data_IF_652409799531
#
_entry.id   IF_652409799531
#
_cell.length_a   1.000
_cell.length_b   1.000
_cell.length_c   1.000
_cell.angle_alpha   90.00
_cell.angle_beta   90.00
_cell.angle_gamma   90.00
#
_symmetry.space_group_name_H-M   'P 1'
#
loop_
_entity.id
_entity.type
_entity.pdbx_description
1 polymer ?
#
# COMPACT_ATOMS: atom_id res chain seq x y z
N UNK A 1 -0.65 23.24 21.04
CA UNK A 1 -1.86 23.64 20.65
C UNK A 1 -2.19 22.64 19.65
N UNK A 2 -3.61 21.98 19.62
CA UNK A 2 -4.52 21.66 18.82
C UNK A 2 -4.35 22.81 17.62
N UNK A 3 -3.95 22.25 16.43
CA UNK A 3 -4.51 22.89 15.10
C UNK A 3 -6.04 22.67 14.99
N UNK A 4 -6.52 23.51 15.11
CA UNK A 4 -8.39 23.62 15.07
C UNK A 4 -7.90 24.56 13.92
N UNK A 5 -8.84 24.12 13.27
CA UNK A 5 -8.73 24.90 11.74
C UNK A 5 -10.15 26.24 12.18
N UNK A 6 -10.73 25.92 13.26
CA UNK A 6 -12.01 26.42 13.69
C UNK A 6 -13.24 26.39 12.45
N UNK A 7 -13.32 25.33 11.67
CA UNK A 7 -14.70 25.26 10.81
C UNK A 7 -15.15 23.88 11.13
N UNK A 8 -16.40 24.33 10.89
CA UNK A 8 -17.19 23.19 10.94
C UNK A 8 -17.94 22.70 9.57
N UNK A 9 -16.86 21.76 8.85
CA UNK A 9 -16.53 20.76 7.98
C UNK A 9 -15.71 19.55 8.05
N UNK A 10 -16.11 18.18 7.81
CA UNK A 10 -16.25 17.29 7.76
C UNK A 10 -14.23 16.95 7.31
N UNK A 11 -13.89 17.68 6.05
CA UNK A 11 -12.84 18.12 5.63
C UNK A 11 -11.82 18.06 7.02
N UNK A 12 -12.05 19.62 7.32
CA UNK A 12 -11.07 20.24 8.15
C UNK A 12 -11.17 19.84 9.47
N UNK A 13 -11.94 18.92 9.62
CA UNK A 13 -12.28 18.39 11.27
C UNK A 13 -10.99 16.95 10.76
N UNK A 14 -11.23 16.37 9.65
CA UNK A 14 -10.31 15.36 9.24
C UNK A 14 -8.71 15.74 9.75
N UNK A 15 -8.45 17.05 8.86
CA UNK A 15 -7.45 17.54 8.96
C UNK A 15 -6.83 18.23 10.33
N UNK A 16 -7.65 18.09 11.15
CA UNK A 16 -7.30 18.59 12.79
C UNK A 16 -6.74 17.59 13.45
N UNK A 17 -7.33 15.89 13.12
CA UNK A 17 -6.59 14.96 13.36
C UNK A 17 -4.82 14.36 12.47
N UNK A 18 -5.44 14.37 11.23
CA UNK A 18 -4.57 13.64 10.25
C UNK A 18 -3.68 14.62 9.41
N UNK A 19 -4.15 16.13 9.60
CA UNK A 19 -3.71 17.21 9.03
C UNK A 19 -1.65 17.23 8.74
N UNK A 20 -1.28 16.86 10.24
CA UNK A 20 0.32 17.09 9.96
C UNK A 20 1.13 15.85 9.30
N UNK A 21 1.92 16.49 8.31
CA UNK A 21 2.88 15.31 6.93
C UNK A 21 3.17 14.22 7.69
N UNK A 22 3.54 13.66 8.95
CA UNK A 22 3.45 12.31 9.64
C UNK A 22 2.31 11.54 9.62
N UNK A 23 1.22 12.18 10.04
CA UNK A 23 0.00 11.62 10.99
C UNK A 23 -0.35 10.19 9.54
N UNK A 24 -0.61 10.79 8.59
CA UNK A 24 -1.09 9.84 7.25
C UNK A 24 0.14 8.75 7.30
N UNK A 25 1.69 9.03 7.58
CA UNK A 25 2.77 8.00 7.39
C UNK A 25 2.63 6.80 8.26
N UNK A 26 2.13 7.02 9.82
CA UNK A 26 2.48 6.76 10.26
C UNK A 26 1.31 5.44 10.31
N UNK A 27 -0.03 6.12 9.91
CA UNK A 27 -1.24 5.05 9.72
C UNK A 27 -0.44 4.44 8.60
N UNK A 28 -0.26 4.94 7.66
CA UNK A 28 0.43 3.85 6.45
C UNK A 28 0.91 2.46 6.91
N UNK A 29 2.34 3.34 7.72
CA UNK A 29 2.91 1.70 8.12
C UNK A 29 1.86 0.86 8.94
N UNK A 30 0.75 1.56 10.10
CA UNK A 30 -0.02 0.86 11.08
C UNK A 30 -1.15 -0.38 10.45
N UNK A 31 -1.18 0.25 8.56
CA UNK A 31 -2.20 -0.19 7.89
C UNK A 31 -1.54 -1.64 7.47
N UNK A 32 -0.98 -2.06 7.54
CA UNK A 32 0.71 -3.56 7.56
C UNK A 32 0.07 -4.45 8.70
N UNK A 33 0.50 -3.65 9.55
CA UNK A 33 -0.06 -4.18 10.73
C UNK A 33 0.50 -3.57 12.26
N UNK A 34 0.10 -3.97 13.32
CA UNK A 34 0.87 -3.28 14.57
C UNK A 34 2.28 -3.28 14.95
N UNK A 35 2.57 -1.81 15.13
CA UNK A 35 4.29 -2.28 14.90
C UNK A 35 4.50 -1.53 16.22
N UNK A 36 6.31 -1.77 16.29
CA UNK A 36 6.98 -0.95 17.68
C UNK A 36 7.61 0.40 17.12
N UNK A 37 7.77 1.34 18.60
CA UNK A 37 7.74 2.36 17.96
C UNK A 37 9.72 2.26 17.34
N UNK A 38 10.51 1.23 17.22
CA UNK A 38 11.79 0.94 16.39
C UNK A 38 11.36 0.92 15.00
N UNK A 39 10.35 0.04 14.95
CA UNK A 39 9.99 -0.44 13.15
C UNK A 39 9.13 1.15 12.51
N UNK A 40 8.63 1.37 13.64
CA UNK A 40 8.05 2.58 12.96
C UNK A 40 8.51 3.87 12.20
N UNK A 41 9.68 3.95 13.48
CA UNK A 41 11.02 4.86 12.61
C UNK A 41 11.80 4.65 12.08
N UNK A 42 12.09 3.09 11.71
CA UNK A 42 13.02 3.00 10.58
C UNK A 42 11.93 2.84 9.24
N UNK A 43 10.32 2.47 8.98
CA UNK A 43 9.70 2.55 8.31
C UNK A 43 9.25 4.16 7.66
N UNK A 44 9.97 5.51 8.65
CA UNK A 44 10.30 6.62 8.54
C UNK A 44 11.14 7.60 8.64
N UNK A 45 11.81 7.01 7.29
CA UNK A 45 13.43 7.80 7.50
C UNK A 45 13.31 9.01 7.18
N UNK A 46 14.13 9.61 8.25
CA UNK A 46 13.91 11.58 8.25
C UNK A 46 12.81 11.95 9.15
N UNK A 47 11.95 11.14 9.77
CA UNK A 47 11.24 12.11 11.56
C UNK A 47 11.60 12.08 12.70
N UNK A 48 11.74 12.74 13.14
CA UNK A 48 12.71 13.04 14.27
C UNK A 48 12.20 11.98 15.63
N UNK A 49 12.81 11.15 16.35
CA UNK A 49 12.47 10.54 17.97
C UNK A 49 11.02 11.22 18.46
N UNK A 50 11.60 12.61 18.90
CA UNK A 50 10.15 13.19 20.17
C UNK A 50 9.45 13.69 18.97
N UNK A 51 9.04 14.01 17.92
CA UNK A 51 8.29 14.21 16.72
C UNK A 51 7.25 13.10 16.30
N UNK A 52 7.93 11.56 16.29
CA UNK A 52 7.21 10.45 16.29
C UNK A 52 6.58 10.43 17.93
N UNK A 53 7.05 10.39 18.70
CA UNK A 53 6.65 10.34 20.10
C UNK A 53 5.22 11.32 20.54
N UNK A 54 5.07 12.58 19.72
CA UNK A 54 4.62 13.36 19.86
C UNK A 54 3.12 12.98 18.71
N UNK A 55 3.92 12.49 17.79
CA UNK A 55 2.41 12.04 16.84
C UNK A 55 1.80 11.01 17.15
N UNK A 56 2.56 10.07 17.69
CA UNK A 56 1.70 8.87 18.21
C UNK A 56 0.99 9.10 19.54
N UNK A 57 1.06 10.01 20.40
CA UNK A 57 0.32 10.71 21.09
C UNK A 57 -0.66 11.23 21.38
N UNK A 58 -0.73 12.23 20.33
CA UNK A 58 -2.04 13.04 19.09
C UNK A 58 -2.68 11.98 18.63
N UNK A 59 -2.34 11.23 17.80
CA UNK A 59 -2.77 9.73 17.00
C UNK A 59 -3.99 9.03 18.06
N UNK A 60 -3.29 8.63 19.49
CA UNK A 60 -3.80 7.93 20.37
C UNK A 60 -4.77 8.70 21.14
N UNK A 61 -4.72 10.29 21.32
CA UNK A 61 -5.51 10.37 21.82
C UNK A 61 -7.13 11.14 21.15
N UNK A 62 -6.99 11.05 19.55
CA UNK A 62 -7.72 11.02 19.11
C UNK A 62 -8.78 9.82 18.75
N UNK A 63 -7.55 8.58 19.29
CA UNK A 63 -8.17 7.42 19.07
C UNK A 63 -8.35 6.89 17.54
N UNK A 64 -7.07 7.49 16.77
CA UNK A 64 -6.73 7.04 15.47
C UNK A 64 -6.19 5.35 15.71
N UNK A 65 -5.06 5.67 17.31
CA UNK A 65 -4.27 4.74 17.30
C UNK A 65 -4.35 4.20 18.63
N UNK A 66 -4.08 3.03 19.07
CA UNK A 66 -3.76 2.29 20.37
C UNK A 66 -2.54 1.63 20.91
N UNK A 67 -2.31 2.28 21.87
CA UNK A 67 -0.97 0.89 22.32
C UNK A 67 -1.62 0.11 22.71
N UNK A 68 -0.49 -0.70 22.84
CA UNK A 68 -1.16 -2.21 22.98
C UNK A 68 0.43 -3.26 23.48
N UNK A 69 0.28 -3.82 24.92
CA UNK A 69 1.00 -5.27 25.47
C UNK A 69 1.14 -6.33 24.13
N UNK A 70 2.41 -6.29 23.50
CA UNK A 70 2.42 -7.32 22.57
C UNK A 70 2.65 -8.73 23.94
N UNK A 71 1.67 -9.96 22.96
CA UNK A 71 1.71 -10.88 24.20
C UNK A 71 2.94 -11.64 23.91
N UNK A 72 4.15 -12.12 22.79
CA UNK A 72 5.04 -12.21 22.18
C UNK A 72 6.59 -11.89 23.47
N UNK A 73 6.07 -10.46 23.85
CA UNK A 73 7.58 -9.73 23.85
C UNK A 73 7.63 -8.73 25.17
N UNK A 74 6.54 -9.02 25.86
CA UNK A 74 6.02 -7.60 26.45
C UNK A 74 6.28 -6.28 26.28
N UNK A 75 6.00 -6.10 25.18
CA UNK A 75 7.44 -4.73 24.30
C UNK A 75 5.86 -4.12 24.11
N UNK A 76 5.45 -2.74 24.11
CA UNK A 76 4.35 -1.67 23.95
C UNK A 76 4.99 -1.96 22.01
N UNK A 77 3.43 -2.31 21.41
CA UNK A 77 2.73 -2.15 20.07
C UNK A 77 1.64 -0.73 19.97
N UNK A 78 1.95 -0.42 18.60
CA UNK A 78 1.06 0.56 17.96
C UNK A 78 0.18 -0.31 17.36
N UNK A 79 -1.17 0.23 17.58
CA UNK A 79 -2.22 -0.43 16.20
C UNK A 79 -3.11 0.44 16.11
N UNK A 80 -3.48 0.23 14.52
CA UNK A 80 -4.98 1.20 14.24
C UNK A 80 -6.10 0.74 15.28
N UNK A 81 -7.14 1.62 15.25
CA UNK A 81 -8.10 0.91 16.09
C UNK A 81 -9.08 0.99 14.96
N UNK A 82 -10.37 0.48 15.00
CA UNK A 82 -11.20 0.14 14.31
C UNK A 82 -11.94 1.42 13.36
N UNK A 83 -11.81 2.33 14.15
CA UNK A 83 -12.36 3.72 13.21
C UNK A 83 -10.72 4.32 13.00
N UNK A 84 -9.47 4.03 13.19
CA UNK A 84 -8.19 4.53 12.48
C UNK A 84 -7.94 3.48 11.10
N UNK A 85 -8.14 2.11 11.16
CA UNK A 85 -8.44 1.65 10.02
C UNK A 85 -8.99 1.94 8.53
N UNK A 86 -10.11 2.53 9.10
CA UNK A 86 -11.15 3.03 8.19
C UNK A 86 -9.92 4.44 6.84
N UNK A 87 -9.26 4.74 7.35
CA UNK A 87 -8.61 5.86 6.86
C UNK A 87 -7.43 4.91 6.09
N UNK A 88 -7.76 3.64 5.67
CA UNK A 88 -7.19 2.73 4.45
C UNK A 88 -7.60 3.29 3.53
N UNK A 89 -9.24 3.68 3.27
CA UNK A 89 -10.18 4.04 1.91
C UNK A 89 -9.33 5.37 1.64
N UNK A 90 -9.08 6.74 2.32
CA UNK A 90 -8.24 8.32 2.27
C UNK A 90 -6.61 7.90 1.77
N UNK A 91 -5.82 6.64 2.27
CA UNK A 91 -4.97 6.26 2.31
C UNK A 91 -4.65 5.68 0.39
N UNK A 92 -5.84 4.61 0.25
CA UNK A 92 -5.83 4.23 -0.91
C UNK A 92 -6.07 5.19 -2.19
N UNK A 93 -7.46 5.94 -1.99
CA UNK A 93 -7.47 7.62 -3.02
C UNK A 93 -6.72 8.47 -3.11
N UNK A 94 -5.73 8.29 -1.81
CA UNK A 94 -4.39 9.48 -2.56
C UNK A 94 -3.45 8.52 -3.21
N UNK A 95 -3.02 7.24 -2.57
CA UNK A 95 -2.47 6.55 -3.21
C UNK A 95 -2.24 6.61 -5.02
N UNK A 96 -3.37 6.52 -5.68
CA UNK A 96 -4.33 6.22 -6.66
C UNK A 96 -4.25 7.70 -7.59
N UNK A 97 -4.40 9.21 -6.45
CA UNK A 97 -4.31 10.14 -6.81
C UNK A 97 -2.69 10.16 -7.45
N UNK A 98 -1.43 10.06 -6.98
CA UNK A 98 -0.75 10.52 -6.62
C UNK A 98 0.58 9.83 -8.10
N UNK A 99 -0.45 8.86 -8.73
CA UNK A 99 -0.01 8.55 -10.04
C UNK A 99 1.04 9.82 -11.04
N UNK A 100 0.01 10.41 -11.77
CA UNK A 100 0.79 11.54 -12.33
C UNK A 100 2.72 12.02 -11.49
N UNK A 101 2.56 11.93 -10.28
CA UNK A 101 3.52 12.51 -9.22
C UNK A 101 4.84 10.87 -9.16
N UNK A 102 4.42 9.83 -9.72
CA UNK A 102 5.38 8.43 -9.81
C UNK A 102 6.11 8.60 -10.91
N UNK A 103 6.01 9.35 -12.31
CA UNK A 103 6.36 9.21 -13.34
C UNK A 103 7.78 9.75 -13.57
N UNK A 104 8.42 10.53 -12.06
CA UNK A 104 9.81 10.85 -12.24
C UNK A 104 10.60 9.87 -11.95
N UNK A 105 9.91 8.59 -11.43
CA UNK A 105 10.45 7.41 -10.71
C UNK A 105 10.67 8.00 -9.31
N UNK A 106 11.93 7.19 -8.07
CA UNK A 106 12.04 7.10 -7.24
C UNK A 106 12.86 8.76 -6.81
N UNK A 107 13.82 9.10 -8.22
CA UNK A 107 14.65 10.17 -7.25
C UNK A 107 15.63 10.01 -6.68
N UNK A 108 16.13 8.52 -6.12
CA UNK A 108 16.67 8.34 -4.96
C UNK A 108 16.12 7.95 -3.46
N UNK A 109 14.40 8.04 -3.48
CA UNK A 109 14.28 7.92 -2.44
C UNK A 109 13.84 6.13 -2.02
N UNK A 110 13.99 6.75 -0.63
CA UNK A 110 14.31 4.81 -0.47
C UNK A 110 12.52 4.54 -0.58
N UNK A 111 12.71 2.72 -1.03
CA UNK A 111 11.13 2.29 -0.79
C UNK A 111 11.81 1.01 0.16
N UNK A 112 10.17 0.39 0.67
CA UNK A 112 10.76 -0.18 1.14
C UNK A 112 9.59 -1.41 0.78
N UNK A 113 9.49 -3.18 0.85
CA UNK A 113 8.94 -4.04 -0.13
C UNK A 113 7.57 -3.68 0.58
N UNK A 114 7.68 -4.15 1.59
CA UNK A 114 6.03 -3.73 2.46
C UNK A 114 5.11 -2.79 1.93
N UNK A 115 5.65 -1.97 1.24
CA UNK A 115 4.80 -0.81 1.04
C UNK A 115 3.81 -1.46 -0.40
N UNK A 116 4.51 -2.18 -0.83
CA UNK A 116 3.20 -2.76 -1.76
C UNK A 116 2.43 -3.69 -1.42
N UNK A 117 1.78 -3.97 -0.07
CA UNK A 117 0.75 -3.80 0.68
C UNK A 117 -0.42 -3.50 0.80
N UNK A 118 0.08 -1.74 0.47
CA UNK A 118 -1.05 -0.80 0.24
C UNK A 118 -1.07 -0.35 -0.66
N UNK A 119 0.47 -0.10 -2.15
CA UNK A 119 0.51 0.23 -3.17
C UNK A 119 -0.48 -0.66 -4.28
N UNK A 120 -0.83 -1.88 -4.61
CA UNK A 120 -0.62 -2.77 -5.06
C UNK A 120 -1.89 -2.92 -5.11
N UNK A 121 -2.92 -2.83 -3.86
CA UNK A 121 -4.52 -2.87 -3.79
C UNK A 121 -5.28 -1.72 -3.92
N UNK A 122 -4.29 -0.84 -3.69
CA UNK A 122 -4.99 0.53 -4.15
C UNK A 122 -4.97 1.04 -5.62
N UNK A 123 -3.58 0.35 -6.23
CA UNK A 123 -3.59 0.54 -7.46
C UNK A 123 -4.47 -0.38 -8.27
N UNK A 124 -4.66 -1.51 -7.87
CA UNK A 124 -5.67 -2.77 -8.87
C UNK A 124 -7.09 -2.51 -8.27
N UNK A 125 -7.25 -1.95 -7.44
CA UNK A 125 -8.69 -1.78 -7.24
C UNK A 125 -9.76 -1.72 -8.04
N UNK A 126 -9.60 -1.50 -8.98
CA UNK A 126 -10.28 -1.18 -10.61
C UNK A 126 -10.69 -2.37 -11.26
N UNK A 127 -9.78 -3.24 -11.24
CA UNK A 127 -9.61 -4.64 -11.93
C UNK A 127 -10.12 -5.66 -11.43
N UNK A 128 -10.74 -6.00 -12.77
CA UNK A 128 -11.94 -7.26 -12.61
C UNK A 128 -11.04 -8.48 -12.60
N UNK A 129 -10.91 -9.43 -11.41
CA UNK A 129 -10.47 -10.50 -12.11
C UNK A 129 -10.98 -11.72 -13.19
N UNK A 130 -10.46 -12.05 -13.73
CA UNK A 130 -10.85 -13.38 -14.26
C UNK A 130 -11.50 -14.67 -13.61
N UNK A 131 -12.27 -15.59 -14.12
CA UNK A 131 -13.35 -16.59 -13.82
C UNK A 131 -12.28 -17.21 -12.85
N UNK A 132 -11.47 -17.61 -13.12
CA UNK A 132 -10.45 -19.12 -12.42
C UNK A 132 -9.25 -18.08 -11.30
N UNK A 133 -9.49 -18.66 -10.32
CA UNK A 133 -8.73 -18.54 -8.93
C UNK A 133 -6.84 -18.35 -10.06
N UNK A 134 -6.22 -17.39 -9.59
CA UNK A 134 -5.00 -16.95 -9.93
C UNK A 134 -4.29 -16.20 -8.67
N UNK A 135 -3.16 -17.39 -8.56
CA UNK A 135 -2.10 -16.52 -7.61
C UNK A 135 -0.68 -15.99 -7.74
N UNK A 136 0.00 -15.11 -7.62
CA UNK A 136 1.38 -15.24 -8.27
C UNK A 136 1.83 -14.06 -7.19
N UNK A 137 3.10 -14.65 -7.23
CA UNK A 137 4.49 -13.77 -7.04
C UNK A 137 4.84 -12.41 -7.17
N UNK A 138 5.10 -11.54 -6.53
CA UNK A 138 5.65 -10.34 -6.30
C UNK A 138 7.30 -9.96 -5.75
N UNK A 139 7.98 -10.15 -6.07
CA UNK A 139 9.45 -10.00 -5.75
C UNK A 139 10.30 -8.48 -5.93
N UNK A 140 10.12 -7.98 -5.08
CA UNK A 140 11.21 -6.74 -4.99
C UNK A 140 12.25 -6.55 -3.64
N UNK A 141 13.40 -6.21 -4.13
CA UNK A 141 14.64 -6.07 -3.02
C UNK A 141 14.52 -7.44 -2.28
N UNK A 142 14.27 -9.02 -2.65
CA UNK A 142 14.18 -10.21 -1.97
C UNK A 142 12.56 -10.46 -1.12
N UNK A 143 12.23 -9.56 -0.99
CA UNK A 143 11.04 -9.95 -0.15
C UNK A 143 9.95 -9.67 -1.49
N UNK A 144 8.96 -11.00 -0.54
CA UNK A 144 7.74 -11.68 -1.61
C UNK A 144 6.78 -10.97 -0.99
N UNK A 145 5.38 -10.32 -1.76
CA UNK A 145 4.09 -9.80 -1.84
C UNK A 145 3.31 -11.26 -2.19
N UNK A 146 2.07 -11.52 -2.12
CA UNK A 146 1.44 -12.59 -2.86
C UNK A 146 -0.05 -11.71 -3.58
N UNK A 147 -0.20 -11.84 -4.68
CA UNK A 147 -1.10 -11.55 -5.46
C UNK A 147 -2.04 -12.59 -5.72
N UNK A 148 -3.60 -12.34 -4.98
CA UNK A 148 -4.51 -13.19 -5.27
C UNK A 148 -6.13 -13.18 -6.02
N UNK A 149 -6.35 -13.56 -7.43
CA UNK A 149 -7.50 -13.18 -8.22
C UNK A 149 -8.49 -14.60 -7.20
N UNK A 150 -9.85 -13.27 -6.91
CA UNK A 150 -10.95 -14.60 -6.90
C UNK A 150 -11.75 -13.31 -7.81
N UNK A 151 -13.24 -14.25 -7.46
CA UNK A 151 -14.96 -13.20 -8.03
C UNK A 151 -14.92 -12.55 -7.31
N UNK A 152 -14.61 -12.41 -5.84
CA UNK A 152 -14.68 -10.98 -4.98
C UNK A 152 -13.28 -9.76 -5.35
N UNK A 153 -12.53 -10.06 -6.10
CA UNK A 153 -11.59 -9.03 -6.08
C UNK A 153 -10.13 -9.17 -6.14
N UNK A 154 -8.97 -8.65 -5.87
CA UNK A 154 -7.62 -9.03 -5.91
C UNK A 154 -7.65 -8.32 -4.40
N UNK A 155 -7.16 -9.89 -3.63
CA UNK A 155 -6.41 -9.57 -1.83
C UNK A 155 -5.13 -9.25 -2.46
N UNK A 156 -4.42 -9.12 -1.93
CA UNK A 156 -2.38 -8.89 -1.66
C UNK A 156 -2.24 -9.16 0.22
N UNK A 157 -1.48 -9.79 0.04
CA UNK A 157 -0.57 -10.62 1.22
C UNK A 157 0.35 -11.24 1.01
N UNK A 158 1.13 -11.33 2.51
CA UNK A 158 2.08 -11.68 2.60
C UNK A 158 1.97 -13.47 2.12
N UNK A 159 3.00 -13.96 1.57
CA UNK A 159 2.89 -15.66 1.02
C UNK A 159 2.18 -16.22 2.29
N UNK A 160 0.90 -17.43 1.94
CA UNK A 160 0.00 -17.59 2.54
C UNK A 160 0.65 -19.26 2.54
N UNK A 161 1.47 -20.12 1.55
CA UNK A 161 2.02 -21.09 1.16
C UNK A 161 1.85 -21.25 0.16
N UNK A 162 0.31 -20.87 -0.40
CA UNK A 162 -0.30 -21.69 -1.76
C UNK A 162 0.40 -21.34 -3.40
N UNK A 163 0.34 -22.27 -3.83
CA UNK A 163 1.17 -22.63 -5.02
C UNK A 163 1.22 -20.97 -6.14
N UNK A 164 1.77 -20.55 -6.28
CA UNK A 164 2.31 -19.78 -7.32
C UNK A 164 1.92 -20.28 -8.70
N UNK A 165 0.86 -19.09 -9.27
CA UNK A 165 1.09 -20.16 -11.04
C UNK A 165 2.40 -18.99 -12.10
N UNK A 166 2.51 -17.79 -11.08
CA UNK A 166 3.71 -17.04 -11.68
C UNK A 166 4.41 -15.59 -10.52
N UNK A 167 5.95 -16.02 -11.23
CA UNK A 167 6.14 -15.49 -10.00
C UNK A 167 7.50 -14.07 -10.87
N UNK A 168 6.68 -12.77 -10.32
CA UNK A 168 7.64 -11.68 -11.11
C UNK A 168 8.40 -10.82 -10.40
N UNK A 169 10.19 -11.00 -10.67
CA UNK A 169 11.02 -10.31 -9.71
C UNK A 169 11.40 -8.95 -10.38
N UNK A 170 11.29 -7.80 -9.92
CA UNK A 170 11.66 -6.48 -10.34
C UNK A 170 11.65 -5.66 -9.55
N UNK A 171 12.48 -4.25 -10.17
CA UNK A 171 12.35 -3.15 -9.31
C UNK A 171 11.10 -2.76 -8.94
N UNK A 172 10.96 -2.13 -8.14
CA UNK A 172 9.47 -1.71 -7.39
C UNK A 172 8.80 -0.67 -8.31
N UNK A 173 9.59 0.11 -8.84
CA UNK A 173 9.14 1.46 -9.74
C UNK A 173 8.42 0.36 -11.19
N UNK A 174 9.16 -0.83 -11.50
CA UNK A 174 8.02 -1.73 -12.84
C UNK A 174 7.23 -2.09 -12.04
N UNK A 175 7.03 -2.76 -11.15
CA UNK A 175 5.65 -3.29 -10.60
C UNK A 175 5.06 -2.14 -9.63
N UNK A 176 5.30 -1.37 -9.91
CA UNK A 176 4.25 0.32 -9.50
C UNK A 176 3.66 0.69 -10.71
N UNK A 177 5.10 1.17 -11.52
CA UNK A 177 4.46 1.35 -13.35
C UNK A 177 3.26 0.23 -13.95
N UNK A 178 3.34 -1.13 -13.33
CA UNK A 178 2.45 -2.06 -14.43
C UNK A 178 0.94 -2.32 -13.62
N UNK A 179 1.29 -1.77 -11.79
CA UNK A 179 -0.24 -1.74 -11.45
C UNK A 179 -1.05 -0.26 -11.32
N UNK A 180 -0.02 0.62 -11.57
CA UNK A 180 -0.55 1.86 -12.05
C UNK A 180 -1.32 1.87 -13.67
N UNK A 181 -0.72 1.11 -14.50
CA UNK A 181 -1.17 0.66 -15.79
C UNK A 181 -0.21 2.20 -16.60
N UNK A 182 0.73 2.79 -16.08
CA UNK A 182 1.68 3.31 -16.74
C UNK A 182 2.74 2.70 -17.74
N UNK A 183 2.99 1.23 -17.18
CA UNK A 183 3.95 0.52 -17.56
C UNK A 183 2.72 -0.91 -18.71
N UNK A 184 3.34 -0.81 -19.95
CA UNK A 184 2.43 -2.68 -19.86
C UNK A 184 3.63 -4.05 -19.79
N UNK A 185 3.10 -5.17 -19.83
CA UNK A 185 3.45 -6.05 -19.21
C UNK A 185 4.42 -6.99 -20.00
N UNK A 186 4.25 -6.76 -21.57
CA UNK A 186 4.57 -7.11 -22.97
C UNK A 186 6.12 -6.16 -23.54
N UNK A 187 5.56 -4.96 -22.66
CA UNK A 187 7.21 -4.20 -23.08
C UNK A 187 8.06 -4.83 -21.87
N UNK A 188 7.87 -4.37 -21.02
CA UNK A 188 9.01 -4.81 -19.30
C UNK A 188 9.19 -6.20 -19.16
N UNK A 189 8.59 -7.51 -20.05
CA UNK A 189 8.50 -8.60 -19.49
C UNK A 189 9.67 -9.45 -20.04
N UNK A 190 10.56 -8.96 -20.99
CA UNK A 190 11.82 -9.47 -21.54
C UNK A 190 12.84 -8.58 -20.62
N UNK A 191 12.70 -7.31 -19.74
CA UNK A 191 13.36 -7.24 -19.01
C UNK A 191 13.53 -7.10 -17.32
N UNK A 192 12.80 -8.33 -16.72
CA UNK A 192 12.74 -8.34 -15.79
C UNK A 192 12.55 -10.11 -16.19
N UNK A 193 13.11 -10.67 -14.14
CA UNK A 193 13.10 -12.26 -14.83
C UNK A 193 11.26 -12.34 -14.17
N UNK A 194 10.88 -13.57 -14.92
CA UNK A 194 9.60 -13.97 -14.89
C UNK A 194 9.62 -15.69 -14.52
N UNK A 195 9.00 -16.22 -13.50
CA UNK A 195 9.31 -17.80 -13.66
C UNK A 195 7.71 -18.13 -13.45
N UNK A 196 7.69 -19.30 -14.32
CA UNK A 196 5.74 -19.69 -14.06
C UNK A 196 4.80 -19.33 -15.53
N UNK A 197 3.89 -18.77 -15.32
CA UNK A 197 2.93 -18.50 -16.65
C UNK A 197 3.19 -17.59 -16.68
N UNK A 198 3.22 -16.72 -17.42
CA UNK A 198 3.20 -15.25 -18.15
C UNK A 198 1.41 -14.57 -17.93
N UNK A 199 0.87 -15.72 -18.29
CA UNK A 199 -0.81 -15.25 -18.81
C UNK A 199 -1.32 -15.22 -17.22
N UNK A 200 -0.85 -15.58 -16.10
CA UNK A 200 -1.04 -15.46 -14.54
C UNK A 200 -1.32 -13.92 -14.20
N UNK A 201 -0.02 -13.35 -14.97
CA UNK A 201 0.48 -12.29 -14.25
C UNK A 201 -0.59 -10.99 -15.44
N UNK A 202 -0.98 -11.54 -16.33
CA UNK A 202 -1.66 -10.31 -17.19
C UNK A 202 -3.00 -10.03 -16.43
N UNK A 203 -3.78 -10.89 -15.55
CA UNK A 203 -5.01 -11.10 -14.63
C UNK A 203 -4.72 -9.55 -13.85
N UNK A 204 -3.65 -9.66 -13.31
CA UNK A 204 -3.41 -8.45 -12.38
C UNK A 204 -2.98 -7.08 -13.23
N UNK A 205 -1.97 -7.09 -14.07
CA UNK A 205 -1.58 -5.71 -14.55
C UNK A 205 -1.84 -5.96 -16.16
N UNK A 206 -2.85 -6.47 -17.43
CA UNK A 206 -3.52 -6.09 -18.24
C UNK A 206 -4.69 -5.23 -17.70
N UNK A 207 -5.06 -3.74 -18.31
CA UNK A 207 -6.24 -3.13 -18.24
C UNK A 207 -6.96 -4.30 -19.06
N UNK A 208 -8.20 -3.95 -18.14
CA UNK A 208 -9.96 -5.01 -19.18
C UNK A 208 -9.55 -4.62 -20.20
N UNK A 209 -9.62 -5.39 -20.78
CA UNK A 209 -10.16 -4.96 -22.62
C UNK A 209 -11.85 -4.45 -22.55
N UNK A 210 -11.62 -3.06 -22.40
CA UNK A 210 -12.90 -2.10 -22.92
C UNK A 210 -13.53 -2.71 -24.49
N UNK A 211 -14.16 -3.51 -24.25
CA UNK A 211 -15.45 -3.55 -25.42
C UNK A 211 -15.41 -2.20 -26.25
N UNK A 212 -15.13 -1.36 -26.51
CA UNK A 212 -15.53 0.31 -27.05
C UNK A 212 -14.60 0.48 -28.04
N UNK A 213 -14.89 -0.76 -29.22
CA UNK A 213 -15.89 -0.07 -30.16
C UNK A 213 -17.14 0.77 -29.75
N UNK A 214 -16.69 2.06 -29.72
CA UNK A 214 -17.47 3.33 -30.32
C UNK A 214 -16.97 4.18 -31.30
N UNK A 215 -17.36 3.86 -32.02
CA UNK A 215 -17.33 3.99 -33.58
C UNK A 215 -16.75 5.72 -33.18
N UNK A 216 -15.87 6.58 -34.30
CA UNK A 216 -15.87 7.35 -34.94
C UNK A 216 -14.72 7.11 -36.11
#
# INVERSE_FOLDING_TARGET
MSKDYGQYCGLARALDVVGDRWNLLIVRQLLIGPARFGELREGLPGIATNLLTDRLRDLESAGVVARRLSDEANAITYALTDWGAQLREPIYAMIRWSTPLMIRGPEGDSFRADGLLLALPALLSARVPGDRPTTVGIVVDGVTVQLSAAEAGIDVGWPDGRKLDAVLTAEAQIVLGLAAGLLALDDVAPLVDITGDLAALRVFFEAPTSAVDVAK
#
